data_IF_023973684073
#
_entry.id   IF_023973684073
#
_cell.length_a   1.000
_cell.length_b   1.000
_cell.length_c   1.000
_cell.angle_alpha   90.00
_cell.angle_beta   90.00
_cell.angle_gamma   90.00
#
_symmetry.space_group_name_H-M   'P 1'
#
loop_
_entity.id
_entity.type
_entity.pdbx_description
1 polymer ?
#
# COMPACT_ATOMS: atom_id res chain seq x y z
N UNK A 1 -0.33 25.21 12.68
CA UNK A 1 1.21 24.75 12.41
C UNK A 1 1.74 24.44 10.70
N UNK A 2 1.95 25.80 10.29
CA UNK A 2 2.03 25.93 9.14
C UNK A 2 3.19 25.46 8.86
N UNK A 3 3.44 24.11 8.09
CA UNK A 3 4.78 23.60 7.65
C UNK A 3 4.83 24.61 7.11
N UNK A 4 6.46 25.25 7.20
CA UNK A 4 7.27 25.52 6.56
C UNK A 4 7.68 24.93 5.21
N UNK A 5 7.68 25.47 3.97
CA UNK A 5 7.78 24.29 2.67
C UNK A 5 9.55 24.72 2.96
N UNK A 6 10.20 23.24 3.32
CA UNK A 6 11.27 23.22 3.78
C UNK A 6 12.29 23.34 2.53
N UNK A 7 13.11 24.36 1.68
CA UNK A 7 13.67 24.29 0.93
C UNK A 7 14.48 23.63 0.40
N UNK A 8 14.46 22.49 -0.26
CA UNK A 8 15.53 21.83 -0.38
C UNK A 8 16.29 22.06 -2.00
N UNK A 9 17.55 22.25 -0.93
CA UNK A 9 18.84 22.95 -2.03
C UNK A 9 18.53 21.69 -3.74
N UNK A 10 19.00 22.34 -4.67
CA UNK A 10 18.56 21.64 -5.97
C UNK A 10 19.48 20.73 -6.21
N UNK A 11 20.68 20.95 -5.70
CA UNK A 11 22.21 20.26 -5.62
C UNK A 11 21.87 18.87 -5.12
N UNK A 12 21.24 18.85 -3.66
CA UNK A 12 20.49 17.06 -2.97
C UNK A 12 19.63 16.73 -4.19
N UNK A 13 18.71 17.41 -5.01
CA UNK A 13 17.84 16.76 -5.77
C UNK A 13 18.87 16.16 -6.80
N UNK A 14 19.46 16.77 -7.47
CA UNK A 14 20.42 16.23 -8.18
C UNK A 14 21.12 14.99 -7.79
N UNK A 15 21.70 14.58 -6.71
CA UNK A 15 22.04 13.83 -6.16
C UNK A 15 21.26 12.41 -5.84
N UNK A 16 20.02 12.41 -5.96
CA UNK A 16 19.25 11.21 -5.67
C UNK A 16 19.44 10.51 -7.14
N UNK A 17 19.05 9.35 -6.76
CA UNK A 17 19.49 8.29 -7.80
C UNK A 17 18.01 7.77 -8.96
N UNK A 18 17.20 9.01 -9.19
CA UNK A 18 15.66 8.53 -9.46
C UNK A 18 15.92 10.11 -10.60
N UNK A 19 15.53 10.10 -11.65
CA UNK A 19 14.93 10.94 -12.78
C UNK A 19 13.70 12.08 -12.30
N UNK A 20 13.87 13.11 -11.64
CA UNK A 20 13.02 13.94 -10.75
C UNK A 20 11.38 14.63 -11.98
N UNK A 21 12.19 14.63 -13.10
CA UNK A 21 11.13 15.51 -14.06
C UNK A 21 11.07 14.17 -15.05
N UNK A 22 11.10 12.98 -15.00
CA UNK A 22 10.27 11.80 -15.46
C UNK A 22 9.50 11.49 -14.71
N UNK A 23 8.75 10.03 -15.44
CA UNK A 23 7.37 9.39 -15.09
C UNK A 23 7.79 9.02 -13.60
N UNK A 24 7.55 9.43 -12.35
CA UNK A 24 7.59 8.85 -10.93
C UNK A 24 6.62 8.18 -10.84
N UNK A 25 6.31 6.81 -9.33
CA UNK A 25 5.28 6.08 -9.16
C UNK A 25 6.01 5.36 -7.51
N UNK A 26 5.20 5.75 -7.09
CA UNK A 26 5.18 5.24 -5.82
C UNK A 26 4.83 3.79 -5.60
N UNK A 27 5.32 3.03 -4.61
CA UNK A 27 5.44 1.82 -4.25
C UNK A 27 5.16 1.43 -3.08
N UNK A 28 4.36 0.79 -2.34
CA UNK A 28 4.04 0.72 -1.18
C UNK A 28 3.86 -0.57 -0.85
N UNK A 29 4.86 -1.47 0.14
CA UNK A 29 4.64 -2.94 0.61
C UNK A 29 4.60 -2.67 2.08
N UNK A 30 3.75 -3.32 2.39
CA UNK A 30 3.06 -2.91 3.99
C UNK A 30 2.66 -4.67 4.11
N UNK A 31 3.14 -5.01 6.04
CA UNK A 31 3.20 -5.96 6.47
C UNK A 31 2.05 -5.82 7.36
N UNK A 32 0.99 -7.05 7.35
CA UNK A 32 0.12 -7.00 7.95
C UNK A 32 0.09 -8.74 8.78
N UNK A 33 -0.17 -8.55 9.91
CA UNK A 33 -0.68 -9.67 11.13
C UNK A 33 -1.91 -9.93 10.56
N UNK A 34 -1.48 -11.39 10.45
CA UNK A 34 -2.62 -11.93 10.73
C UNK A 34 -3.43 -12.28 11.90
N UNK A 35 -5.03 -12.66 11.71
CA UNK A 35 -5.41 -12.40 12.86
C UNK A 35 -5.27 -13.81 14.04
N UNK A 36 -4.24 -14.47 13.59
CA UNK A 36 -3.95 -15.84 14.07
C UNK A 36 -2.78 -15.63 15.20
N UNK A 37 -2.36 -14.52 14.72
CA UNK A 37 -0.84 -14.01 16.07
C UNK A 37 -0.80 -14.64 17.17
N UNK A 38 -0.48 -14.74 18.08
CA UNK A 38 -1.01 -15.44 19.33
C UNK A 38 0.32 -14.26 19.98
N UNK A 39 0.09 -13.80 21.13
CA UNK A 39 0.65 -12.69 21.99
C UNK A 39 2.21 -12.88 21.89
N UNK A 40 2.70 -14.07 21.62
CA UNK A 40 3.55 -14.49 21.33
C UNK A 40 5.12 -14.36 20.57
N UNK A 41 4.21 -13.71 19.39
CA UNK A 41 5.20 -13.21 18.06
C UNK A 41 6.18 -12.33 18.40
N UNK A 42 7.58 -13.01 18.13
CA UNK A 42 9.03 -12.28 18.57
C UNK A 42 8.47 -10.58 17.87
N UNK A 43 9.20 -9.37 17.90
CA UNK A 43 8.53 -7.86 17.55
C UNK A 43 8.91 -8.53 16.21
N UNK A 44 8.25 -8.52 15.29
CA UNK A 44 8.69 -7.93 13.38
C UNK A 44 9.14 -7.40 13.81
N UNK A 45 10.05 -6.92 12.96
CA UNK A 45 11.05 -5.49 12.11
C UNK A 45 11.30 -5.89 10.69
N UNK A 46 10.34 -5.59 9.53
CA UNK A 46 10.76 -5.40 8.41
C UNK A 46 12.33 -5.19 8.08
N UNK A 47 12.98 -4.82 8.70
CA UNK A 47 14.11 -4.42 8.53
C UNK A 47 15.15 -5.43 8.00
N UNK A 48 14.66 -6.65 8.84
CA UNK A 48 15.53 -7.56 8.24
C UNK A 48 15.24 -7.91 6.68
N UNK A 49 14.39 -7.87 6.09
CA UNK A 49 14.52 -7.93 4.28
C UNK A 49 14.77 -6.39 3.39
N UNK A 50 15.13 -5.72 4.63
CA UNK A 50 15.54 -4.50 3.53
C UNK A 50 16.54 -4.91 2.76
N UNK A 51 17.43 -5.68 2.75
CA UNK A 51 18.71 -6.05 1.60
C UNK A 51 18.32 -6.73 0.16
N UNK A 52 17.05 -7.54 0.47
CA UNK A 52 16.87 -8.71 -0.23
C UNK A 52 15.49 -7.40 -0.89
N UNK A 53 15.02 -6.46 -0.17
CA UNK A 53 14.16 -5.20 -1.19
C UNK A 53 14.84 -4.41 -1.97
N UNK A 54 16.15 -4.55 -1.55
CA UNK A 54 17.15 -3.71 -2.18
C UNK A 54 17.33 -3.76 -3.68
N UNK A 55 17.90 -5.15 -3.57
CA UNK A 55 18.46 -6.39 -4.53
C UNK A 55 17.07 -5.89 -5.94
N UNK A 56 15.99 -6.20 -5.14
CA UNK A 56 14.89 -6.65 -5.54
C UNK A 56 14.19 -5.74 -6.61
N UNK A 57 14.29 -4.38 -5.79
CA UNK A 57 14.26 -3.05 -6.74
C UNK A 57 15.08 -2.47 -7.30
N UNK A 58 16.27 -2.87 -6.93
CA UNK A 58 17.59 -2.55 -7.91
C UNK A 58 17.38 -2.92 -9.29
N UNK A 59 17.02 -4.61 -9.55
CA UNK A 59 16.43 -5.42 -10.68
C UNK A 59 15.31 -4.78 -11.60
N UNK A 60 14.26 -4.22 -10.60
CA UNK A 60 13.07 -4.01 -10.89
C UNK A 60 13.21 -2.58 -12.11
N UNK A 61 13.87 -1.73 -10.96
CA UNK A 61 13.87 -0.23 -11.48
C UNK A 61 15.44 0.05 -12.10
N UNK A 62 16.17 -0.88 -12.60
CA UNK A 62 17.45 -0.17 -13.08
C UNK A 62 18.03 0.96 -12.02
N UNK A 63 18.21 0.39 -10.79
CA UNK A 63 19.11 1.19 -10.21
C UNK A 63 18.31 2.99 -9.87
N UNK A 64 17.23 3.17 -10.56
CA UNK A 64 16.19 4.17 -10.64
C UNK A 64 15.14 4.09 -9.37
N UNK A 65 15.48 4.26 -8.16
CA UNK A 65 14.63 4.39 -7.00
C UNK A 65 15.27 4.91 -5.51
N UNK A 66 14.12 4.98 -4.95
CA UNK A 66 14.26 5.74 -3.30
C UNK A 66 13.83 4.62 -2.68
N UNK A 67 14.55 3.75 -1.65
CA UNK A 67 13.65 3.16 -0.97
C UNK A 67 13.95 3.26 0.37
N UNK A 68 12.46 3.43 1.36
CA UNK A 68 12.80 3.60 2.47
C UNK A 68 11.90 2.75 3.17
N UNK A 69 11.99 2.52 4.79
CA UNK A 69 11.21 1.48 5.22
C UNK A 69 10.72 2.26 6.56
N UNK A 70 9.36 2.40 6.97
CA UNK A 70 9.02 3.42 7.95
C UNK A 70 7.75 2.61 8.71
N UNK A 71 8.02 2.75 10.28
CA UNK A 71 7.02 1.28 10.62
C UNK A 71 6.72 0.34 10.00
N UNK A 72 7.65 -0.54 10.01
CA UNK A 72 7.11 -1.60 9.10
C UNK A 72 6.83 -1.74 7.73
N UNK A 73 6.67 -0.65 7.19
CA UNK A 73 5.86 -0.19 5.53
C UNK A 73 7.06 0.22 4.89
N UNK A 74 8.08 -0.70 3.53
CA UNK A 74 8.81 0.14 2.66
C UNK A 74 7.98 0.72 1.63
N UNK A 75 8.43 2.07 1.26
CA UNK A 75 7.87 3.09 0.62
C UNK A 75 9.15 2.97 -0.73
N UNK A 76 8.94 2.58 -1.71
CA UNK A 76 9.77 3.60 -3.22
C UNK A 76 8.77 4.16 -3.88
N UNK A 77 9.86 4.76 -4.22
CA UNK A 77 9.98 5.91 -5.53
C UNK A 77 10.68 5.66 -6.66
N UNK A 78 10.02 5.07 -7.22
CA UNK A 78 11.13 4.73 -8.68
C UNK A 78 10.32 5.37 -9.92
N UNK A 79 12.10 5.38 -11.01
CA UNK A 79 10.74 6.09 -12.41
C UNK A 79 10.45 4.62 -12.95
N UNK A 80 9.79 5.27 -13.62
CA UNK A 80 8.49 3.90 -14.45
C UNK A 80 8.46 4.62 -15.68
N UNK A 81 7.75 3.55 -16.64
CA UNK A 81 7.36 3.64 -18.08
C UNK A 81 5.77 4.87 -17.76
N UNK A 82 5.29 5.44 -18.76
CA UNK A 82 4.20 6.33 -18.67
C UNK A 82 3.13 4.71 -17.99
N UNK A 83 3.21 3.50 -19.09
CA UNK A 83 2.36 2.74 -19.06
C UNK A 83 2.42 1.21 -18.09
N UNK A 84 3.21 1.52 -17.42
CA UNK A 84 3.93 0.42 -16.20
C UNK A 84 3.24 -0.51 -15.66
N UNK A 85 1.80 0.27 -15.52
CA UNK A 85 0.79 -0.49 -14.68
C UNK A 85 -0.13 -1.30 -15.86
N UNK A 86 0.55 -0.98 -17.30
CA UNK A 86 -0.58 -2.23 -17.75
C UNK A 86 0.42 -3.18 -18.46
N UNK A 87 1.91 -3.04 -18.02
CA UNK A 87 2.82 -3.88 -18.27
C UNK A 87 3.29 -5.28 -17.89
N UNK A 88 2.67 -6.23 -18.16
CA UNK A 88 2.64 -7.40 -17.44
C UNK A 88 4.04 -8.13 -17.57
N UNK A 89 4.93 -7.74 -17.70
CA UNK A 89 6.52 -8.17 -16.94
C UNK A 89 6.80 -7.16 -16.08
N UNK A 90 6.39 -5.86 -15.55
CA UNK A 90 6.25 -5.39 -14.65
C UNK A 90 5.92 -5.88 -13.42
N UNK A 91 3.93 -6.60 -13.68
CA UNK A 91 3.60 -7.03 -12.65
C UNK A 91 4.39 -8.13 -12.20
N UNK A 92 4.77 -8.94 -13.41
CA UNK A 92 5.19 -10.03 -13.20
C UNK A 92 6.63 -9.85 -12.18
N UNK A 93 7.13 -9.53 -12.24
CA UNK A 93 8.55 -8.38 -11.40
C UNK A 93 8.11 -8.09 -10.14
N UNK A 94 6.97 -7.24 -10.03
CA UNK A 94 6.64 -6.78 -8.45
C UNK A 94 5.65 -7.94 -8.09
N UNK A 95 5.28 -9.24 -8.45
CA UNK A 95 4.92 -10.39 -8.02
C UNK A 95 5.80 -11.31 -7.18
N UNK A 96 7.53 -11.06 -7.59
CA UNK A 96 8.63 -11.30 -7.55
C UNK A 96 8.99 -11.38 -6.02
N UNK A 97 8.91 -9.78 -5.91
CA UNK A 97 8.50 -9.68 -4.27
C UNK A 97 7.57 -10.04 -3.08
N UNK A 98 6.84 -10.33 -3.27
CA UNK A 98 5.96 -11.82 -2.36
C UNK A 98 6.82 -12.97 -1.86
N UNK A 99 8.20 -13.65 -2.81
CA UNK A 99 8.88 -14.52 -3.05
C UNK A 99 9.70 -14.09 -1.73
N UNK A 100 9.94 -13.04 -0.95
CA UNK A 100 11.21 -12.62 -0.27
C UNK A 100 10.63 -12.82 0.71
N UNK A 101 9.07 -12.82 1.33
CA UNK A 101 8.57 -12.91 2.34
C UNK A 101 7.98 -14.34 2.76
N UNK A 102 8.29 -15.21 1.61
CA UNK A 102 7.45 -16.19 1.66
C UNK A 102 7.58 -16.71 3.09
N UNK A 103 8.54 -16.95 3.80
CA UNK A 103 8.70 -17.41 4.81
C UNK A 103 8.60 -16.68 6.70
N UNK A 104 7.77 -15.25 5.86
CA UNK A 104 7.18 -14.03 6.93
C UNK A 104 5.88 -14.94 7.40
N UNK A 105 5.79 -14.81 8.58
CA UNK A 105 4.78 -15.02 9.72
C UNK A 105 3.50 -14.02 9.26
N UNK A 106 3.82 -12.87 8.40
CA UNK A 106 3.01 -11.56 7.82
C UNK A 106 2.30 -11.40 6.78
N UNK A 107 1.04 -11.12 6.63
CA UNK A 107 1.04 -11.06 5.36
C UNK A 107 1.00 -9.77 4.45
N UNK A 108 1.35 -9.68 3.30
CA UNK A 108 2.16 -8.91 2.55
C UNK A 108 1.44 -8.00 1.63
N UNK A 109 0.90 -6.72 1.64
CA UNK A 109 0.10 -6.29 0.63
C UNK A 109 1.04 -5.41 0.06
N UNK A 110 0.73 -5.30 -1.86
CA UNK A 110 1.11 -3.82 -1.98
C UNK A 110 0.59 -2.70 -3.06
N UNK A 111 0.43 -1.86 -2.65
CA UNK A 111 -0.27 -0.56 -3.30
C UNK A 111 0.56 0.30 -4.24
N UNK A 112 0.18 0.00 -5.60
CA UNK A 112 0.95 1.12 -6.71
C UNK A 112 0.22 2.20 -6.88
N UNK A 113 0.68 3.14 -7.44
CA UNK A 113 -0.14 4.79 -7.64
C UNK A 113 -0.10 4.80 -9.25
N UNK A 114 -0.30 5.52 -9.78
CA UNK A 114 -0.34 5.87 -11.19
C UNK A 114 1.16 6.84 -11.12
N UNK A 115 1.40 6.61 -12.47
CA UNK A 115 2.35 7.34 -12.65
C UNK A 115 2.32 9.16 -12.52
N UNK A 116 3.21 9.65 -11.84
CA UNK A 116 3.25 11.55 -12.02
C UNK A 116 4.51 11.66 -12.63
N UNK A 117 4.24 13.11 -13.42
CA UNK A 117 4.76 13.10 -14.68
C UNK A 117 6.26 14.41 -13.90
N UNK A 118 6.48 14.70 -12.60
CA UNK A 118 7.59 15.45 -11.95
C UNK A 118 7.50 15.12 -10.63
N UNK A 119 8.57 14.99 -9.62
CA UNK A 119 8.76 14.61 -8.02
C UNK A 119 7.95 15.87 -7.57
N UNK A 120 7.39 17.16 -7.96
CA UNK A 120 6.50 17.65 -7.05
C UNK A 120 5.10 17.24 -7.12
N UNK A 121 4.53 15.76 -7.84
CA UNK A 121 3.62 15.30 -7.63
C UNK A 121 3.87 14.20 -6.78
N UNK A 122 4.79 14.05 -5.85
CA UNK A 122 4.97 12.46 -5.57
C UNK A 122 4.19 12.49 -4.02
N UNK A 123 3.87 13.83 -3.63
CA UNK A 123 2.95 13.45 -2.49
C UNK A 123 1.89 12.95 -2.72
N UNK A 124 1.16 13.28 -3.87
CA UNK A 124 -0.02 12.72 -4.32
C UNK A 124 -0.05 11.41 -4.96
N UNK A 125 0.95 11.00 -5.45
CA UNK A 125 1.44 9.94 -5.70
C UNK A 125 1.59 8.26 -4.56
N UNK A 126 2.24 9.68 -3.50
CA UNK A 126 2.57 8.49 -2.45
C UNK A 126 0.91 8.23 -1.47
N UNK A 127 0.04 9.50 -1.47
CA UNK A 127 -1.46 9.06 -1.29
C UNK A 127 -1.66 8.01 -1.77
N UNK A 128 -1.96 8.31 -3.34
CA UNK A 128 -2.66 7.32 -4.32
C UNK A 128 -1.99 5.57 -4.12
N UNK A 129 -0.68 5.16 -3.74
CA UNK A 129 -0.35 4.21 -3.01
C UNK A 129 -0.25 3.53 -2.04
N UNK A 130 -0.78 4.79 -0.98
CA UNK A 130 -1.14 4.38 0.45
C UNK A 130 -2.68 4.06 0.52
N UNK A 131 -3.58 4.46 -0.32
CA UNK A 131 -4.50 4.19 -0.46
C UNK A 131 -5.53 2.70 -1.48
N UNK A 132 -4.51 2.76 -2.07
CA UNK A 132 -3.93 1.17 -2.60
C UNK A 132 -3.79 0.02 -1.75
N UNK A 133 -2.77 0.23 -1.33
CA UNK A 133 -2.35 -0.72 -0.17
C UNK A 133 -3.25 -0.63 1.13
N UNK A 134 -3.99 0.60 1.66
CA UNK A 134 -4.86 0.42 2.36
C UNK A 134 -6.49 0.10 2.29
N UNK A 135 -6.87 -0.60 0.80
CA UNK A 135 -7.64 -1.05 0.38
C UNK A 135 -7.66 -2.58 0.13
N UNK A 136 -6.20 -3.23 0.62
CA UNK A 136 -6.55 -4.71 0.85
C UNK A 136 -7.44 -5.52 2.06
N UNK A 137 -7.55 -4.34 3.01
CA UNK A 137 -8.96 -5.01 3.75
C UNK A 137 -9.75 -5.14 3.00
N UNK A 138 -10.60 -4.29 2.05
CA UNK A 138 -11.83 -4.93 0.88
C UNK A 138 -11.34 -5.72 -0.12
N UNK A 139 -10.08 -5.53 -0.92
CA UNK A 139 -10.08 -6.53 -1.74
C UNK A 139 -8.99 -7.69 -1.39
N UNK A 140 -8.82 -8.14 -0.64
CA UNK A 140 -8.24 -9.25 0.31
C UNK A 140 -6.81 -8.55 -0.09
N UNK A 141 -6.18 -9.85 1.57
CA UNK A 141 -4.53 -9.35 1.72
C UNK A 141 -3.92 -9.70 0.09
N UNK A 142 -2.23 -10.12 0.51
CA UNK A 142 -1.32 -10.87 0.17
C UNK A 142 -1.23 -10.53 -1.62
N UNK A 143 -1.98 -9.24 -1.70
CA UNK A 143 -2.04 -8.87 -3.63
C UNK A 143 -1.46 -7.71 -3.70
N UNK A 144 -1.17 -7.16 -5.41
CA UNK A 144 -0.66 -6.19 -5.42
C UNK A 144 -2.24 -5.26 -5.87
N UNK A 145 -2.17 -4.21 -5.07
CA UNK A 145 -3.37 -3.54 -5.78
C UNK A 145 -2.81 -2.13 -6.41
N UNK A 146 -3.51 -2.01 -7.41
CA UNK A 146 -2.90 -0.23 -8.06
C UNK A 146 -4.18 0.69 -8.06
N UNK A 147 -3.71 1.62 -7.95
CA UNK A 147 -4.82 2.96 -7.58
C UNK A 147 -5.57 3.01 -8.61
N UNK A 148 -5.41 3.03 -9.83
CA UNK A 148 -6.44 2.72 -10.96
C UNK A 148 -8.11 1.91 -11.06
N UNK A 149 -7.35 0.94 -9.98
CA UNK A 149 -8.56 -0.22 -10.10
C UNK A 149 -9.38 0.00 -8.63
N UNK A 150 -9.03 1.32 -8.14
CA UNK A 150 -10.01 1.63 -7.14
C UNK A 150 -11.28 2.21 -7.67
N UNK A 151 -12.08 1.82 -7.07
CA UNK A 151 -13.59 2.65 -7.01
C UNK A 151 -13.22 3.63 -6.69
N UNK A 152 -13.55 4.98 -7.93
CA UNK A 152 -13.59 6.48 -7.48
C UNK A 152 -15.44 6.71 -6.92
N UNK A 153 -15.95 5.97 -6.46
CA UNK A 153 -17.30 6.29 -5.72
C UNK A 153 -16.79 6.31 -4.01
N UNK A 154 -17.51 7.71 -3.64
CA UNK A 154 -16.96 7.53 -2.69
C UNK A 154 -17.95 6.80 -1.54
N UNK A 155 -17.05 6.29 -0.93
CA UNK A 155 -17.72 5.49 0.73
C UNK A 155 -18.29 5.86 1.46
N UNK A 156 -19.58 6.23 2.10
CA UNK A 156 -20.40 6.81 2.80
C UNK A 156 -21.12 5.88 3.54
N UNK A 157 -20.07 5.95 4.42
CA UNK A 157 -20.59 4.90 6.01
C UNK A 157 -21.80 5.04 6.48
N UNK A 158 -23.03 4.39 6.67
CA UNK A 158 -24.18 4.08 6.91
C UNK A 158 -24.26 4.68 8.36
N UNK A 159 -24.96 5.95 8.30
CA UNK A 159 -24.96 6.76 9.81
C UNK A 159 -25.36 5.97 11.01
N UNK A 160 -25.92 4.86 11.20
CA UNK A 160 -26.46 4.51 12.31
C UNK A 160 -25.54 2.96 12.27
N UNK A 161 -24.47 2.57 11.92
CA UNK A 161 -23.42 1.96 12.04
C UNK A 161 -23.73 0.95 13.25
N UNK A 162 -22.84 1.98 14.21
CA UNK A 162 -22.66 1.65 15.38
C UNK A 162 -23.62 1.68 16.10
N UNK A 163 -24.71 1.70 15.99
CA UNK A 163 -26.20 1.66 16.68
C UNK A 163 -26.68 0.61 16.00
N UNK A 164 -26.94 0.48 14.78
CA UNK A 164 -27.22 -1.00 14.21
C UNK A 164 -26.19 -2.55 14.64
N UNK A 165 -25.01 -2.29 15.07
CA UNK A 165 -23.97 -3.09 15.48
C UNK A 165 -24.41 -3.60 16.88
N UNK A 166 -24.65 -2.47 17.73
CA UNK A 166 -24.67 -2.39 18.72
C UNK A 166 -25.82 -3.00 19.55
N UNK A 167 -27.05 -2.89 18.54
CA UNK A 167 -28.48 -3.42 18.62
C UNK A 167 -28.15 -4.97 18.61
N UNK A 168 -27.93 -5.03 17.59
CA UNK A 168 -27.23 -6.88 17.02
C UNK A 168 -26.16 -7.59 18.54
N UNK A 169 -25.49 -6.95 18.72
CA UNK A 169 -24.85 -7.45 19.98
C UNK A 169 -25.33 -7.27 21.24
N UNK A 170 -26.39 -6.81 21.63
CA UNK A 170 -26.82 -6.66 23.06
C UNK A 170 -28.37 -7.17 22.72
N UNK A 171 -28.58 -7.94 21.94
CA UNK A 171 -29.54 -8.77 21.75
C UNK A 171 -29.58 -10.32 21.81
N UNK A 172 -28.16 -10.38 22.30
CA UNK A 172 -27.25 -11.85 21.74
C UNK A 172 -27.35 -12.39 20.37
N UNK A 173 -27.55 -11.70 19.17
CA UNK A 173 -27.94 -12.61 17.91
C UNK A 173 -26.71 -11.87 17.11
N UNK A 174 -25.73 -12.86 17.49
CA UNK A 174 -24.55 -13.34 16.83
C UNK A 174 -24.67 -13.67 15.00
N UNK A 175 -25.89 -14.21 15.32
CA UNK A 175 -25.81 -14.86 13.70
C UNK A 175 -26.25 -12.87 13.09
N UNK A 176 -27.62 -12.55 13.04
CA UNK A 176 -27.69 -11.25 12.66
C UNK A 176 -26.48 -10.35 12.83
N UNK A 177 -25.66 -10.67 13.51
CA UNK A 177 -24.68 -9.46 13.52
C UNK A 177 -23.41 -9.67 12.26
N UNK A 178 -23.14 -11.00 12.36
CA UNK A 178 -22.06 -11.71 11.40
C UNK A 178 -22.85 -11.50 9.65
N UNK A 179 -24.05 -11.21 9.90
CA UNK A 179 -24.79 -11.12 8.30
C UNK A 179 -24.84 -9.83 7.97
N UNK A 180 -25.43 -8.73 9.01
CA UNK A 180 -24.84 -7.60 8.94
C UNK A 180 -23.87 -7.52 8.62
N UNK A 181 -22.46 -7.77 9.10
CA UNK A 181 -21.10 -7.26 8.74
C UNK A 181 -21.30 -7.61 7.34
N UNK A 182 -21.43 -8.62 7.02
CA UNK A 182 -20.48 -9.33 5.73
C UNK A 182 -21.90 -8.60 4.43
N UNK A 183 -22.98 -8.18 4.77
CA UNK A 183 -23.89 -7.15 3.85
C UNK A 183 -22.95 -5.89 3.84
N UNK A 184 -22.46 -5.39 5.00
CA UNK A 184 -22.05 -3.87 4.84
C UNK A 184 -20.08 -4.20 4.51
N UNK A 185 -19.22 -5.24 4.58
CA UNK A 185 -18.18 -5.38 3.65
C UNK A 185 -18.26 -5.40 2.39
N UNK A 186 -19.95 -6.03 1.82
CA UNK A 186 -20.24 -6.28 0.25
C UNK A 186 -20.41 -4.83 -0.36
N UNK A 187 -21.40 -4.10 0.79
CA UNK A 187 -21.40 -2.52 0.23
C UNK A 187 -20.34 -1.77 -0.11
N UNK A 188 -18.97 -2.12 0.98
CA UNK A 188 -17.85 -1.32 0.89
C UNK A 188 -17.06 -1.91 -0.09
N UNK A 189 -17.34 -3.15 -0.61
CA UNK A 189 -16.31 -3.26 -1.85
C UNK A 189 -17.25 -2.60 -3.26
N UNK A 190 -18.70 -2.49 -2.76
CA UNK A 190 -19.38 -2.01 -4.36
C UNK A 190 -19.03 -0.48 -4.80
N UNK A 191 -18.25 0.21 -3.76
CA UNK A 191 -18.21 1.87 -4.03
C UNK A 191 -16.11 1.40 -4.28
#
# INVERSE_FOLDING_TARGET
>A
KIIQKDWVPHSLLKSLPIDLDRNLSTIIVRFSSSFEISYEAEAFTANRFLPDFREAFADIFHNKYILSCINNTYVAHANVPKNYTEDDDMMAQLNRLFHITKDCSRIVSIGVSEPVASYRCLHESYQQARKAVSSAFLAGYGKIILYRNLSTNPFVPHKDLETLLYNHVNCSNIASAIDFLEEYIEYMRSC
#
